data_IF_779996859948
#
_entry.id   IF_779996859948
#
_cell.length_a   1.000
_cell.length_b   1.000
_cell.length_c   1.000
_cell.angle_alpha   90.00
_cell.angle_beta   90.00
_cell.angle_gamma   90.00
#
_symmetry.space_group_name_H-M   'P 1'
#
loop_
_entity.id
_entity.type
_entity.pdbx_description
1 polymer ?
#
# COMPACT_ATOMS: atom_id res chain seq x y z
N UNK A 1 21.94 -21.42 -5.56
CA UNK A 1 21.88 -20.29 -4.92
C UNK A 1 23.34 -19.59 -5.44
N UNK A 2 22.49 -18.42 -6.32
CA UNK A 2 23.65 -17.68 -6.81
C UNK A 2 24.23 -16.37 -5.96
N UNK A 3 25.64 -17.07 -5.51
CA UNK A 3 26.64 -16.28 -4.74
C UNK A 3 26.49 -14.84 -4.89
N UNK A 4 26.49 -13.88 -4.54
CA UNK A 4 26.36 -12.37 -4.79
C UNK A 4 27.73 -12.11 -5.38
N UNK A 5 27.95 -11.52 -7.08
CA UNK A 5 29.21 -11.28 -7.81
C UNK A 5 28.90 -9.85 -7.47
N UNK A 6 30.22 -9.35 -7.64
CA UNK A 6 30.86 -7.96 -8.06
C UNK A 6 29.73 -7.26 -8.70
N UNK A 7 29.37 -7.96 -9.98
CA UNK A 7 28.33 -7.31 -10.86
C UNK A 7 27.32 -7.09 -10.23
N UNK A 8 26.71 -7.90 -9.36
CA UNK A 8 25.57 -7.37 -8.49
C UNK A 8 25.28 -6.57 -7.77
N UNK A 9 26.48 -5.74 -7.27
CA UNK A 9 26.49 -4.82 -6.27
C UNK A 9 26.64 -3.27 -7.39
N UNK A 10 27.65 -3.79 -7.93
CA UNK A 10 26.90 -2.30 -9.13
C UNK A 10 25.62 -2.19 -9.76
N UNK A 11 24.61 -3.21 -10.41
CA UNK A 11 23.82 -2.58 -10.73
C UNK A 11 22.99 -2.36 -9.14
N UNK A 12 23.08 -2.52 -8.16
CA UNK A 12 22.17 -1.73 -6.88
C UNK A 12 22.42 -0.23 -6.92
N UNK A 13 23.69 0.01 -7.54
CA UNK A 13 24.53 1.55 -7.55
C UNK A 13 23.07 1.81 -8.39
N UNK A 14 22.27 1.70 -9.43
CA UNK A 14 21.76 2.37 -10.92
C UNK A 14 20.45 2.61 -10.17
N UNK A 15 19.70 2.13 -9.06
CA UNK A 15 18.34 2.53 -8.25
C UNK A 15 18.71 3.87 -7.53
N UNK A 16 18.21 5.11 -8.52
CA UNK A 16 17.50 5.97 -7.29
C UNK A 16 16.25 5.41 -6.54
N UNK A 17 16.35 6.57 -5.21
CA UNK A 17 14.55 6.52 -4.64
C UNK A 17 13.25 7.13 -6.07
N UNK A 18 13.85 7.62 -6.76
CA UNK A 18 12.77 8.01 -7.49
C UNK A 18 12.06 6.97 -8.87
N UNK A 19 13.36 6.02 -8.91
CA UNK A 19 13.19 4.88 -10.04
C UNK A 19 13.16 3.45 -9.49
N UNK A 20 13.50 3.30 -8.13
CA UNK A 20 13.23 2.42 -7.57
C UNK A 20 11.92 1.41 -7.82
N UNK A 21 11.72 0.16 -7.84
CA UNK A 21 10.68 -0.75 -8.35
C UNK A 21 10.31 -1.70 -7.15
N UNK A 22 11.19 -1.35 -5.93
CA UNK A 22 11.14 -2.11 -4.77
C UNK A 22 9.64 -2.21 -3.91
N UNK A 23 9.13 -2.88 -3.59
CA UNK A 23 8.13 -2.93 -2.63
C UNK A 23 8.67 -3.47 -1.14
N UNK A 24 7.79 -2.71 -0.02
CA UNK A 24 7.93 -3.52 1.17
C UNK A 24 6.84 -4.16 1.32
N UNK A 25 7.13 -5.36 1.69
CA UNK A 25 5.29 -6.04 2.28
C UNK A 25 5.42 -6.56 3.82
N UNK A 26 4.23 -6.24 4.06
CA UNK A 26 3.93 -6.88 5.60
C UNK A 26 2.88 -7.68 5.46
N UNK A 27 2.58 -8.59 6.40
CA UNK A 27 1.68 -9.70 6.44
C UNK A 27 1.29 -10.06 7.90
N UNK A 28 -0.28 -9.75 7.96
CA UNK A 28 -0.60 -10.08 9.49
C UNK A 28 -1.64 -11.37 9.48
N UNK A 29 -1.46 -12.43 10.33
CA UNK A 29 -2.14 -13.56 10.29
C UNK A 29 -2.07 -13.81 11.69
N UNK A 30 -3.24 -15.06 11.55
CA UNK A 30 -2.97 -15.75 13.13
C UNK A 30 -3.70 -14.60 13.95
N UNK A 31 -3.15 -14.48 15.20
CA UNK A 31 -3.78 -13.64 16.58
C UNK A 31 -3.74 -12.14 15.90
N UNK A 32 -2.96 -11.94 14.75
CA UNK A 32 -2.43 -10.10 14.58
C UNK A 32 -3.58 -9.90 13.35
N UNK A 33 -4.20 -10.80 12.86
CA UNK A 33 -5.00 -10.47 11.71
C UNK A 33 -6.52 -9.52 11.88
N UNK A 34 -6.38 -8.69 10.78
CA UNK A 34 -7.00 -7.31 11.69
C UNK A 34 -8.75 -7.70 11.26
N UNK A 35 -8.80 -8.91 10.95
CA UNK A 35 -10.64 -9.28 10.63
C UNK A 35 -10.86 -9.22 9.32
N UNK A 36 -12.12 -9.80 8.94
CA UNK A 36 -12.65 -9.98 7.92
C UNK A 36 -13.24 -9.16 6.87
N UNK A 37 -13.01 -7.48 7.64
CA UNK A 37 -13.27 -6.41 7.24
C UNK A 37 -12.23 -5.32 7.44
N UNK A 38 -11.43 -5.89 6.86
CA UNK A 38 -10.15 -5.14 6.97
C UNK A 38 -9.95 -4.68 5.58
N UNK A 39 -9.66 -3.43 5.01
CA UNK A 39 -9.33 -2.49 6.14
C UNK A 39 -10.36 -1.27 5.60
N UNK A 40 -11.79 -1.93 6.18
CA UNK A 40 -12.94 -0.87 5.95
C UNK A 40 -12.74 0.12 7.05
N UNK A 41 -12.09 -0.09 8.20
CA UNK A 41 -12.34 0.89 9.52
C UNK A 41 -11.21 2.22 9.06
N UNK A 42 -10.47 1.82 8.32
CA UNK A 42 -9.84 2.82 7.75
C UNK A 42 -10.54 3.75 7.02
N UNK A 43 -11.11 3.60 6.43
CA UNK A 43 -12.31 4.67 5.47
C UNK A 43 -13.34 5.05 6.41
N UNK A 44 -13.97 4.41 7.59
CA UNK A 44 -15.36 5.07 8.92
C UNK A 44 -14.26 5.63 9.50
N UNK A 45 -13.15 5.86 9.66
CA UNK A 45 -12.21 6.27 10.53
C UNK A 45 -11.70 7.84 10.24
N UNK A 46 -11.91 8.04 8.59
CA UNK A 46 -11.49 9.21 8.28
C UNK A 46 -11.50 10.67 8.95
N UNK A 47 -12.70 10.62 9.26
CA UNK A 47 -13.34 12.09 9.92
C UNK A 47 -12.78 12.22 11.30
N UNK A 48 -11.86 11.33 11.92
CA UNK A 48 -11.02 11.73 12.99
C UNK A 48 -9.63 11.89 13.12
N UNK A 49 -8.86 11.63 11.72
CA UNK A 49 -7.77 11.80 10.96
C UNK A 49 -7.08 13.30 11.36
N UNK A 50 -6.25 14.15 11.35
CA UNK A 50 -5.85 15.13 11.92
C UNK A 50 -6.25 16.29 11.01
N UNK A 51 -6.18 15.75 9.50
CA UNK A 51 -6.46 16.50 8.43
C UNK A 51 -7.74 16.16 8.41
N UNK A 52 -8.87 17.28 7.60
CA UNK A 52 -10.13 16.92 7.05
C UNK A 52 -10.05 16.53 5.53
N UNK A 53 -10.84 15.93 5.28
CA UNK A 53 -10.35 15.40 3.63
C UNK A 53 -11.55 15.72 3.39
N UNK A 54 -11.25 16.29 1.71
CA UNK A 54 -12.32 16.45 0.76
C UNK A 54 -11.85 15.16 -0.52
N UNK A 55 -13.70 15.01 -1.01
CA UNK A 55 -13.55 13.89 -2.46
C UNK A 55 -13.14 14.94 -3.52
N UNK A 56 -12.32 14.76 -4.25
CA UNK A 56 -12.02 14.64 -5.88
C UNK A 56 -13.49 14.49 -6.75
N UNK A 57 -13.43 15.32 -7.78
CA UNK A 57 -14.26 14.87 -8.87
C UNK A 57 -13.91 14.10 -9.68
N UNK A 58 -12.37 13.77 -9.25
CA UNK A 58 -11.74 13.09 -10.63
C UNK A 58 -11.17 11.79 -9.44
N UNK A 59 -11.51 10.06 -9.97
CA UNK A 59 -11.31 9.52 -9.74
C UNK A 59 -10.00 9.22 -10.00
N UNK A 60 -8.49 8.67 -9.62
CA UNK A 60 -7.22 8.62 -9.84
C UNK A 60 -7.10 7.01 -9.70
N UNK A 61 -6.84 6.57 -11.29
CA UNK A 61 -6.80 5.16 -11.38
C UNK A 61 -7.42 4.39 -11.05
N UNK A 62 -8.91 4.73 -11.05
CA UNK A 62 -10.27 3.99 -10.68
C UNK A 62 -9.48 4.01 -8.87
N UNK A 63 -9.89 4.92 -8.47
CA UNK A 63 -9.87 4.93 -6.97
C UNK A 63 -10.32 6.39 -6.53
N UNK A 64 -11.25 5.53 -5.65
CA UNK A 64 -11.53 7.18 -4.98
C UNK A 64 -10.93 7.69 -4.31
N UNK A 65 -10.84 8.94 -4.80
CA UNK A 65 -9.92 10.33 -4.18
C UNK A 65 -10.18 11.31 -2.86
N UNK A 66 -9.52 11.16 -2.15
CA UNK A 66 -9.56 12.32 -0.83
C UNK A 66 -8.35 12.76 -0.75
N UNK A 67 -8.64 14.57 -0.90
CA UNK A 67 -7.48 15.26 -0.72
C UNK A 67 -7.08 15.91 1.01
N UNK A 68 -6.26 16.07 1.47
CA UNK A 68 -6.32 16.81 2.86
C UNK A 68 -6.53 18.42 2.69
N UNK A 69 -7.66 18.94 3.65
CA UNK A 69 -8.08 20.53 3.60
C UNK A 69 -7.62 21.05 4.74
N UNK A 70 -7.17 22.94 4.49
CA UNK A 70 -7.11 23.35 5.43
C UNK A 70 -5.62 23.17 5.49
N UNK A 71 -4.66 22.68 4.63
CA UNK A 71 -3.47 22.42 5.04
C UNK A 71 -2.26 23.80 4.85
N UNK A 72 -1.72 24.01 5.91
CA UNK A 72 -0.61 25.26 5.53
C UNK A 72 0.23 24.65 4.41
N UNK A 73 -0.15 25.47 3.31
CA UNK A 73 1.06 25.55 2.04
C UNK A 73 2.28 25.67 1.85
N UNK A 74 2.28 27.10 2.80
CA UNK A 74 3.86 27.52 2.74
C UNK A 74 4.44 26.43 4.14
N UNK A 75 4.23 25.60 5.09
CA UNK A 75 4.58 24.54 5.62
C UNK A 75 5.16 23.87 4.67
N UNK A 76 4.01 23.11 3.90
CA UNK A 76 4.35 22.03 3.12
C UNK A 76 5.06 21.92 2.11
N UNK A 77 5.36 24.10 1.49
CA UNK A 77 6.30 24.37 0.39
C UNK A 77 8.04 24.17 1.30
N UNK A 78 7.91 24.23 2.53
CA UNK A 78 9.38 24.70 3.23
C UNK A 78 9.93 23.30 3.86
N UNK A 79 8.61 22.20 4.10
CA UNK A 79 9.01 20.92 4.33
C UNK A 79 10.71 20.62 4.29
N UNK A 80 11.79 20.84 5.00
CA UNK A 80 12.70 20.31 4.91
C UNK A 80 13.31 18.98 5.66
N UNK A 81 13.44 17.98 5.46
CA UNK A 81 13.20 16.33 6.47
C UNK A 81 11.96 15.87 7.24
N UNK A 82 11.05 16.91 7.33
CA UNK A 82 10.09 16.32 7.54
C UNK A 82 8.85 17.13 7.89
N UNK A 83 8.37 16.72 6.28
CA UNK A 83 6.78 17.31 5.97
C UNK A 83 5.95 16.47 7.34
N UNK A 84 4.83 17.76 6.96
CA UNK A 84 3.79 16.44 8.02
C UNK A 84 3.43 14.99 7.84
N UNK A 85 4.17 14.14 8.64
CA UNK A 85 4.19 12.42 8.84
C UNK A 85 2.08 12.34 7.87
N UNK A 86 1.78 13.69 8.43
CA UNK A 86 -0.14 13.06 8.80
C UNK A 86 -0.81 13.76 7.51
N UNK A 87 0.26 14.52 6.48
CA UNK A 87 -0.41 15.15 5.51
C UNK A 87 -0.36 14.17 3.96
N UNK A 88 -1.40 13.45 4.10
CA UNK A 88 -1.48 11.98 2.63
C UNK A 88 -2.59 12.75 2.00
N UNK A 89 -2.78 12.26 0.69
CA UNK A 89 -3.83 11.65 0.15
C UNK A 89 -4.47 10.36 0.13
N UNK A 90 -5.86 10.37 0.02
CA UNK A 90 -6.44 9.26 0.30
C UNK A 90 -6.91 8.52 -0.82
N UNK A 91 -6.77 7.00 -0.83
CA UNK A 91 -7.50 6.22 -1.91
C UNK A 91 -7.89 5.16 -1.40
N UNK A 92 -9.20 4.71 -2.63
CA UNK A 92 -9.76 3.50 -1.53
C UNK A 92 -10.71 2.92 -3.05
N UNK A 93 -9.89 1.76 -3.24
CA UNK A 93 -11.64 1.01 -4.19
C UNK A 93 -12.42 0.32 -3.78
N UNK A 94 -13.78 0.39 -3.73
CA UNK A 94 -14.76 -0.51 -3.47
C UNK A 94 -14.91 -1.63 -4.56
N UNK A 95 -15.03 -2.90 -4.11
CA UNK A 95 -15.09 -4.01 -5.25
C UNK A 95 -16.74 -3.78 -5.64
N UNK A 96 -17.30 -4.97 -6.51
CA UNK A 96 -18.84 -5.01 -7.00
C UNK A 96 -19.20 -5.50 -5.90
N UNK A 97 -19.02 -6.13 -4.81
CA UNK A 97 -20.00 -6.69 -3.58
C UNK A 97 -20.31 -5.29 -2.75
N UNK A 98 -19.64 -4.01 -2.72
CA UNK A 98 -19.39 -2.47 -1.87
C UNK A 98 -18.35 -2.40 -0.90
N UNK A 99 -17.70 -3.44 -0.77
CA UNK A 99 -16.84 -3.60 0.43
C UNK A 99 -15.12 -2.93 0.07
N UNK A 100 -14.63 -2.47 1.03
CA UNK A 100 -13.45 -2.12 0.42
C UNK A 100 -12.39 -2.90 0.27
N UNK A 101 -12.24 -3.05 -0.61
CA UNK A 101 -10.69 -4.61 -1.23
C UNK A 101 -9.74 -3.79 -1.09
N UNK A 102 -9.21 -2.15 -1.75
CA UNK A 102 -7.87 -1.50 -1.48
C UNK A 102 -7.71 -0.50 -0.43
N UNK A 103 -7.29 -0.15 0.70
CA UNK A 103 -6.88 1.26 1.07
C UNK A 103 -5.93 1.81 0.70
N UNK A 104 -5.44 2.99 0.23
CA UNK A 104 -4.22 3.63 0.29
C UNK A 104 -3.95 4.92 0.55
N UNK A 105 -2.53 5.42 1.43
CA UNK A 105 -2.28 6.34 1.60
C UNK A 105 -0.88 6.92 0.91
N UNK A 106 -0.78 8.17 0.33
CA UNK A 106 0.49 8.78 -0.37
C UNK A 106 0.98 9.64 0.61
N UNK A 107 1.83 10.03 1.49
CA UNK A 107 2.25 11.40 2.11
C UNK A 107 2.82 12.45 0.70
N UNK A 108 2.24 13.74 0.73
CA UNK A 108 2.14 14.73 0.50
C UNK A 108 3.38 15.79 0.49
N UNK A 109 4.94 14.80 0.13
CA UNK A 109 5.91 15.58 -0.10
C UNK A 109 6.50 15.93 -1.72
N UNK A 110 6.62 17.09 -1.39
CA UNK A 110 7.43 17.53 -2.87
C UNK A 110 8.37 16.82 -3.41
N UNK A 111 8.69 15.91 -3.39
CA UNK A 111 9.83 14.67 -4.31
C UNK A 111 9.31 13.44 -4.23
N UNK A 112 9.59 12.72 -5.52
CA UNK A 112 9.17 11.87 -6.16
C UNK A 112 9.50 10.60 -5.78
N UNK A 113 10.07 10.67 -4.49
CA UNK A 113 10.64 9.52 -3.82
C UNK A 113 9.10 9.13 -2.65
N UNK A 114 7.98 10.14 -2.47
CA UNK A 114 6.89 9.93 -1.41
C UNK A 114 6.37 8.47 -1.89
N UNK A 115 6.09 8.24 -0.21
CA UNK A 115 5.75 6.50 -0.25
C UNK A 115 4.09 6.51 -0.38
N UNK A 116 3.65 5.90 -0.37
CA UNK A 116 2.18 5.05 -0.23
C UNK A 116 2.18 3.80 0.80
N UNK A 117 1.26 3.93 1.36
CA UNK A 117 1.13 2.72 1.94
C UNK A 117 -0.10 1.93 1.42
N UNK A 118 -0.54 0.95 1.23
CA UNK A 118 -1.37 0.03 0.34
C UNK A 118 -1.48 -1.15 1.15
N UNK A 119 -2.80 -0.98 1.68
CA UNK A 119 -3.39 -2.15 2.58
C UNK A 119 -4.67 -2.58 2.10
N UNK A 120 -4.83 -3.99 1.69
CA UNK A 120 -6.03 -5.28 1.84
C UNK A 120 -5.75 -6.35 2.38
N UNK A 121 -6.86 -6.86 2.11
CA UNK A 121 -7.15 -8.19 3.27
C UNK A 121 -7.49 -9.56 1.75
N UNK A 122 -6.39 -10.78 2.04
CA UNK A 122 -6.96 -11.85 1.17
C UNK A 122 -7.97 -12.87 1.70
N UNK A 123 -8.85 -12.35 2.62
CA UNK A 123 -9.81 -12.93 2.73
C UNK A 123 -11.11 -13.36 1.78
N UNK A 124 -11.77 -13.78 1.69
CA UNK A 124 -11.85 -15.51 2.78
C UNK A 124 -10.78 -16.50 2.16
N UNK A 125 -10.32 -17.16 0.95
CA UNK A 125 -9.26 -17.71 0.69
C UNK A 125 -8.15 -18.01 1.71
N UNK A 126 -7.75 -16.24 2.27
CA UNK A 126 -6.83 -16.47 3.40
C UNK A 126 -6.72 -15.35 4.78
N UNK A 127 -6.77 -15.76 5.82
CA UNK A 127 -7.48 -14.75 6.68
C UNK A 127 -5.92 -14.36 6.90
N UNK A 128 -5.85 -13.05 6.60
CA UNK A 128 -4.39 -12.81 6.46
C UNK A 128 -4.95 -11.05 6.09
N UNK A 129 -4.39 -10.11 6.63
CA UNK A 129 -4.14 -8.34 6.20
C UNK A 129 -2.88 -8.39 5.43
N UNK A 130 -2.60 -7.45 4.64
CA UNK A 130 -1.44 -7.09 4.15
C UNK A 130 -1.20 -5.57 3.95
N UNK A 131 -0.07 -5.46 4.26
CA UNK A 131 0.25 -3.72 3.61
C UNK A 131 1.36 -4.04 2.57
N UNK A 132 1.68 -3.09 2.25
CA UNK A 132 2.70 -2.97 1.15
C UNK A 132 3.05 -1.37 0.85
N UNK A 133 4.37 -1.26 1.02
CA UNK A 133 4.85 0.46 1.12
C UNK A 133 5.72 0.42 -0.74
N UNK A 134 5.05 1.53 -1.34
CA UNK A 134 5.86 1.68 -2.13
C UNK A 134 5.96 3.21 -2.58
N UNK A 135 6.62 3.60 -3.81
CA UNK A 135 6.98 4.93 -4.34
C UNK A 135 5.37 5.21 -5.23
N UNK A 136 5.18 6.04 -4.80
CA UNK A 136 3.60 6.77 -5.18
C UNK A 136 3.76 6.45 -6.87
N UNK A 137 5.21 6.98 -8.14
CA UNK A 137 4.96 6.65 -9.67
C UNK A 137 4.15 5.22 -9.54
N UNK A 138 4.25 4.66 -8.71
CA UNK A 138 3.65 3.02 -8.78
C UNK A 138 2.41 3.07 -8.09
N UNK A 139 1.72 4.10 -8.14
CA UNK A 139 0.02 4.29 -7.40
C UNK A 139 -0.58 3.55 -8.87
N UNK A 140 -0.19 4.40 -10.08
CA UNK A 140 -0.73 3.69 -11.22
C UNK A 140 -1.24 2.41 -11.85
N UNK A 141 -0.26 1.14 -10.74
CA UNK A 141 -0.02 0.13 -11.07
C UNK A 141 -0.37 -0.39 -9.77
N UNK A 142 -1.11 -0.19 -8.89
CA UNK A 142 -1.87 -0.43 -7.77
C UNK A 142 -2.67 -1.87 -7.89
N UNK A 143 -3.30 -2.21 -8.67
CA UNK A 143 -3.59 -3.12 -9.19
C UNK A 143 -2.92 -4.81 -9.43
N UNK A 144 -1.86 -4.71 -10.15
CA UNK A 144 -1.12 -5.08 -10.70
C UNK A 144 -0.55 -5.71 -9.33
N UNK A 145 0.23 -4.58 -8.59
CA UNK A 145 1.11 -5.03 -7.79
C UNK A 145 -0.11 -5.84 -6.55
N UNK A 146 -1.38 -5.61 -6.00
CA UNK A 146 -2.01 -6.38 -5.36
C UNK A 146 -2.29 -7.60 -5.75
N UNK A 147 -2.68 -7.69 -7.02
CA UNK A 147 -3.08 -9.02 -7.80
C UNK A 147 -1.41 -10.10 -7.86
N UNK A 148 -0.54 -9.17 -7.91
CA UNK A 148 1.25 -9.94 -7.94
C UNK A 148 1.57 -10.88 -6.45
N UNK A 149 1.13 -9.27 -5.33
CA UNK A 149 1.40 -9.77 -3.92
C UNK A 149 0.65 -10.98 -3.93
N UNK A 150 -0.59 -10.77 -4.11
CA UNK A 150 -1.60 -11.78 -3.21
C UNK A 150 -1.36 -13.25 -3.63
N UNK A 151 -0.58 -13.30 -5.52
CA UNK A 151 -0.16 -14.40 -6.31
C UNK A 151 1.07 -15.44 -5.10
N UNK A 152 1.65 -14.26 -5.03
CA UNK A 152 3.04 -14.68 -4.30
C UNK A 152 2.56 -15.68 -2.76
N UNK A 153 1.93 -14.47 -2.34
CA UNK A 153 1.12 -15.48 -0.82
C UNK A 153 0.73 -16.42 -0.80
N UNK A 154 -0.12 -16.52 -1.66
CA UNK A 154 -1.33 -17.94 -1.98
C UNK A 154 -0.16 -18.86 -2.40
N UNK A 155 1.09 -19.15 -2.36
CA UNK A 155 1.87 -19.41 -3.22
C UNK A 155 2.40 -20.24 -2.14
N UNK A 156 2.83 -19.54 -0.93
CA UNK A 156 3.52 -20.39 0.24
C UNK A 156 2.21 -21.08 0.88
N UNK A 157 1.38 -21.37 0.67
CA UNK A 157 0.47 -22.47 0.96
C UNK A 157 1.21 -23.97 1.00
N UNK A 158 1.50 -24.57 1.97
CA UNK A 158 2.30 -25.54 2.08
C UNK A 158 0.94 -26.93 1.60
N UNK A 159 1.00 -26.95 0.51
CA UNK A 159 -0.26 -28.78 0.59
C UNK A 159 0.74 -29.46 1.49
N UNK A 160 0.21 -30.14 2.10
CA UNK A 160 0.90 -31.01 2.45
C UNK A 160 0.04 -32.11 1.96
N UNK A 161 0.68 -32.85 0.94
CA UNK A 161 0.82 -34.24 0.57
C UNK A 161 0.86 -35.56 1.41
N UNK A 162 0.70 -35.12 2.55
CA UNK A 162 0.80 -36.27 3.37
C UNK A 162 -0.68 -36.92 3.73
N UNK A 163 -1.83 -36.30 3.42
CA UNK A 163 -3.09 -36.97 3.90
C UNK A 163 -3.96 -38.04 2.78
N UNK A 164 -3.19 -38.34 2.20
CA UNK A 164 -2.54 -39.36 0.84
C UNK A 164 -1.81 -40.79 1.03
N UNK A 165 -1.34 -41.05 2.13
CA UNK A 165 -1.06 -42.26 2.54
C UNK A 165 -1.54 -42.04 4.19
N UNK A 166 -2.47 -43.01 4.75
CA UNK A 166 -2.58 -44.08 5.27
C UNK A 166 -4.38 -44.72 5.47
#
# INVERSE_FOLDING_TARGET
>A
MEVASASNLDKQKSESIYTSTWLSIGISSNSDYPGQHYPEGQVLGMDNRHYKYKQTNTSEYGLETYVPINVDETARKKGSGAADMFDYNIYYYKNSSGRIDAYITCINVKHEAAICEHQFNLFPDMKAGVSINYRRSLLKDWREIQSSVSKVIFGFRTTNTQDQRN
#
